data_IF_404386359248
#
_entry.id   IF_404386359248
#
_cell.length_a   1.000
_cell.length_b   1.000
_cell.length_c   1.000
_cell.angle_alpha   90.00
_cell.angle_beta   90.00
_cell.angle_gamma   90.00
#
_symmetry.space_group_name_H-M   'P 1'
#
loop_
_entity.id
_entity.type
_entity.pdbx_description
1 polymer ?
#
# COMPACT_ATOMS: atom_id res chain seq x y z
N UNK A 1 -28.11 3.26 7.00
CA UNK A 1 -26.71 3.21 7.69
C UNK A 1 -25.52 4.20 7.37
N UNK A 2 -24.77 4.18 8.17
CA UNK A 2 -23.83 4.70 8.32
C UNK A 2 -22.88 4.73 6.84
N UNK A 3 -22.34 5.42 5.55
CA UNK A 3 -21.26 4.91 5.12
C UNK A 3 -20.07 4.75 5.44
N UNK A 4 -18.93 3.34 5.03
CA UNK A 4 -17.84 3.67 5.52
C UNK A 4 -17.04 3.02 4.34
N UNK A 5 -15.97 3.35 4.50
CA UNK A 5 -14.89 3.59 4.07
C UNK A 5 -13.59 2.65 3.93
N UNK A 6 -12.95 2.03 2.61
CA UNK A 6 -11.30 1.93 2.76
C UNK A 6 -10.76 3.03 2.07
N UNK A 7 -9.31 3.03 2.33
CA UNK A 7 -8.59 3.87 1.80
C UNK A 7 -7.54 3.61 1.15
N UNK A 8 -7.17 3.78 0.17
CA UNK A 8 -5.47 3.30 -1.04
C UNK A 8 -4.72 4.56 -0.77
N UNK A 9 -3.58 4.56 -0.21
CA UNK A 9 -2.88 5.40 -0.26
C UNK A 9 -1.66 4.96 -1.43
N UNK A 10 -1.23 5.62 -2.29
CA UNK A 10 -0.22 5.27 -3.03
C UNK A 10 1.03 6.55 -2.84
N UNK A 11 2.23 5.99 -3.28
CA UNK A 11 3.26 6.84 -2.65
C UNK A 11 4.30 6.61 -3.45
N UNK A 12 4.82 7.72 -3.79
CA UNK A 12 6.01 7.65 -4.37
C UNK A 12 7.40 8.60 -3.06
N UNK A 13 8.01 7.43 -2.70
CA UNK A 13 9.02 7.93 -1.56
C UNK A 13 10.49 7.76 -2.19
N UNK A 14 10.87 7.40 -3.49
CA UNK A 14 11.61 8.14 -4.10
C UNK A 14 13.36 7.83 -3.66
N UNK A 15 13.14 5.97 -3.06
CA UNK A 15 13.98 5.73 -2.62
C UNK A 15 14.86 4.63 -3.80
N UNK A 16 16.05 4.70 -3.79
CA UNK A 16 17.08 4.06 -4.77
C UNK A 16 16.27 2.59 -5.41
N UNK A 17 15.83 2.16 -5.21
CA UNK A 17 15.06 0.72 -5.55
C UNK A 17 13.32 0.87 -6.25
N UNK A 18 12.95 1.92 -5.62
CA UNK A 18 11.81 2.82 -6.21
C UNK A 18 12.42 3.11 -7.98
N UNK A 19 13.80 3.67 -7.79
CA UNK A 19 14.43 4.60 -8.98
C UNK A 19 14.65 3.29 -10.40
N UNK A 20 15.19 2.03 -10.14
CA UNK A 20 15.24 1.02 -10.61
C UNK A 20 13.88 0.38 -11.33
N UNK A 21 12.39 0.64 -10.54
CA UNK A 21 11.56 0.03 -11.28
C UNK A 21 10.95 0.99 -12.11
N UNK A 22 11.01 2.16 -11.29
CA UNK A 22 10.22 3.50 -12.17
C UNK A 22 10.81 3.86 -13.22
N UNK A 23 12.17 3.46 -13.65
CA UNK A 23 12.90 3.32 -15.26
C UNK A 23 11.99 2.58 -16.10
N UNK A 24 11.84 1.38 -15.92
CA UNK A 24 10.85 0.29 -16.57
C UNK A 24 9.13 0.56 -16.50
N UNK A 25 8.78 1.19 -15.51
CA UNK A 25 6.98 1.53 -15.40
C UNK A 25 6.31 2.56 -15.90
N UNK A 26 7.48 3.43 -15.56
CA UNK A 26 7.34 5.19 -15.73
C UNK A 26 6.02 5.52 -14.85
N UNK A 27 5.30 4.82 -13.84
CA UNK A 27 4.32 4.62 -12.99
C UNK A 27 4.64 6.06 -12.26
N UNK A 28 3.56 6.94 -11.73
CA UNK A 28 4.31 7.82 -10.66
C UNK A 28 4.31 7.44 -9.54
N UNK A 29 3.65 6.17 -9.27
CA UNK A 29 3.65 5.54 -7.31
C UNK A 29 4.12 4.30 -7.95
N UNK A 30 5.01 4.17 -7.05
CA UNK A 30 5.70 2.90 -6.78
C UNK A 30 5.25 2.36 -5.70
N UNK A 31 4.61 2.36 -4.48
CA UNK A 31 3.97 2.06 -3.35
C UNK A 31 2.56 2.07 -3.12
N UNK A 32 1.78 0.92 -2.19
CA UNK A 32 0.72 0.84 -2.70
C UNK A 32 -0.01 0.23 -0.97
N UNK A 33 -0.49 1.26 -0.35
CA UNK A 33 -1.04 0.34 1.21
C UNK A 33 -2.31 0.78 1.81
N UNK A 34 -3.02 0.04 2.20
CA UNK A 34 -4.57 0.36 2.63
C UNK A 34 -4.54 0.77 3.75
N UNK A 35 -6.08 1.51 4.30
CA UNK A 35 -6.09 1.86 5.62
C UNK A 35 -7.62 1.93 5.52
N UNK A 36 -8.12 2.14 7.19
CA UNK A 36 -9.22 2.16 7.13
C UNK A 36 -9.90 3.39 8.45
N UNK A 37 -9.12 4.14 8.11
CA UNK A 37 -9.49 5.19 8.61
C UNK A 37 -9.03 6.44 7.65
N UNK A 38 -9.73 7.52 7.77
CA UNK A 38 -8.99 8.88 6.78
C UNK A 38 -7.85 9.28 7.04
N UNK A 39 -7.05 9.46 8.74
CA UNK A 39 -6.71 10.21 9.20
C UNK A 39 -5.16 9.23 8.92
N UNK A 40 -5.30 7.81 8.40
CA UNK A 40 -3.82 7.34 8.46
C UNK A 40 -3.23 7.06 9.20
N UNK A 41 -3.82 6.65 10.35
CA UNK A 41 -3.47 6.29 11.54
C UNK A 41 -3.01 4.98 11.60
N UNK A 42 -3.32 3.92 10.70
CA UNK A 42 -2.58 2.46 10.98
C UNK A 42 -2.89 2.04 8.91
N UNK A 43 -1.71 1.93 8.66
CA UNK A 43 -1.64 1.12 7.55
C UNK A 43 -1.33 0.08 7.04
N UNK A 44 -1.52 -0.89 6.22
CA UNK A 44 -0.80 -1.79 5.66
C UNK A 44 -0.75 -1.74 4.83
N UNK A 45 0.82 -2.67 4.89
CA UNK A 45 1.71 -2.82 3.48
C UNK A 45 2.52 -3.91 3.36
N UNK A 46 3.16 -4.70 2.15
CA UNK A 46 4.46 -4.95 2.23
C UNK A 46 5.76 -3.77 1.49
N UNK A 47 6.58 -4.16 2.55
CA UNK A 47 7.50 -3.52 2.43
C UNK A 47 8.55 -4.00 3.29
N UNK A 48 9.81 -3.06 3.68
CA UNK A 48 10.99 -2.99 4.07
C UNK A 48 10.32 -2.51 5.68
N UNK A 49 10.86 -3.63 6.49
CA UNK A 49 10.70 -4.20 7.83
C UNK A 49 11.87 -2.39 8.51
N UNK A 50 12.75 -2.73 8.29
CA UNK A 50 13.63 -1.66 8.45
C UNK A 50 14.36 -0.42 7.21
N UNK A 51 13.99 0.92 7.11
CA UNK A 51 14.61 1.47 5.69
C UNK A 51 15.58 1.51 5.14
N UNK A 52 16.74 1.07 6.35
CA UNK A 52 18.23 0.91 5.97
C UNK A 52 18.63 -0.39 5.50
N UNK A 53 17.71 -1.23 5.95
CA UNK A 53 17.96 -3.01 5.49
C UNK A 53 16.95 -3.22 4.21
N UNK A 54 17.68 -3.42 2.89
CA UNK A 54 16.98 -3.88 1.72
C UNK A 54 16.65 -5.06 1.90
N UNK A 55 17.44 -6.15 3.18
CA UNK A 55 16.61 -7.45 2.86
C UNK A 55 15.86 -7.63 3.92
N UNK A 56 16.28 -6.92 4.93
CA UNK A 56 14.54 -7.19 5.91
C UNK A 56 13.41 -6.77 5.82
N UNK A 57 12.41 -7.41 5.11
CA UNK A 57 11.34 -6.81 4.32
C UNK A 57 10.39 -8.56 4.40
N UNK A 58 9.18 -7.67 3.95
CA UNK A 58 7.74 -8.75 4.22
C UNK A 58 6.89 -8.06 4.76
N UNK A 59 5.64 -8.41 5.70
CA UNK A 59 4.35 -7.66 5.99
C UNK A 59 4.50 -6.15 7.00
N UNK A 60 4.26 -5.25 6.55
CA UNK A 60 4.48 -4.02 7.30
C UNK A 60 3.14 -3.45 7.80
N UNK A 61 2.98 -3.10 9.23
CA UNK A 61 2.55 -1.83 9.53
C UNK A 61 3.23 -0.49 9.55
N UNK A 62 2.81 0.64 8.65
CA UNK A 62 2.77 2.11 8.86
C UNK A 62 2.46 2.99 9.52
N UNK A 63 3.13 3.73 9.79
CA UNK A 63 3.20 4.83 10.63
C UNK A 63 3.49 5.84 9.80
N UNK A 64 2.13 7.12 8.42
CA UNK A 64 3.00 7.96 8.14
C UNK A 64 3.86 9.04 8.76
N UNK A 65 4.07 8.85 9.84
CA UNK A 65 4.88 9.97 11.30
C UNK A 65 6.27 9.20 11.33
N UNK A 66 6.44 8.06 11.13
CA UNK A 66 7.75 6.84 11.09
C UNK A 66 8.01 6.41 10.31
N UNK A 67 9.08 5.69 10.16
CA UNK A 67 9.96 5.03 9.29
C UNK A 67 9.73 5.61 7.94
N UNK A 68 9.68 4.85 6.74
CA UNK A 68 10.17 5.35 5.28
C UNK A 68 9.49 7.07 5.04
N UNK A 69 8.41 7.33 5.42
CA UNK A 69 7.88 8.39 5.41
C UNK A 69 8.36 9.76 5.75
N UNK A 70 8.92 9.81 7.29
CA UNK A 70 9.17 10.11 7.91
C UNK A 70 11.20 10.58 7.55
N UNK A 71 11.57 9.73 6.98
CA UNK A 71 12.94 9.67 6.30
C UNK A 71 12.87 10.37 4.68
N UNK A 72 11.90 10.58 4.26
CA UNK A 72 11.57 11.09 2.78
C UNK A 72 10.51 11.64 3.12
N UNK A 73 10.53 12.69 3.52
CA UNK A 73 9.45 14.55 3.99
C UNK A 73 9.04 14.66 2.51
N UNK A 74 9.23 14.45 1.50
CA UNK A 74 9.31 14.74 0.04
C UNK A 74 8.16 13.95 -1.21
N UNK A 75 7.56 12.52 -0.26
CA UNK A 75 7.04 11.75 -0.44
C UNK A 75 5.55 12.33 -0.81
N UNK A 76 6.06 11.89 -2.59
CA UNK A 76 4.29 12.17 -3.28
C UNK A 76 3.35 11.09 -3.11
N UNK A 77 1.90 11.86 -2.79
CA UNK A 77 0.98 10.49 -2.81
C UNK A 77 -0.41 11.15 -3.43
N UNK A 78 -1.43 9.70 -3.91
CA UNK A 78 -2.53 10.06 -4.07
C UNK A 78 -3.19 9.18 -2.68
N UNK A 79 -4.80 9.78 -2.20
CA UNK A 79 -5.52 8.97 -1.76
C UNK A 79 -6.27 8.74 -1.89
N UNK A 80 -6.44 7.49 -2.18
CA UNK A 80 -8.11 7.39 -2.94
C UNK A 80 -8.81 7.53 -1.82
N UNK A 81 -10.52 7.26 -1.80
CA UNK A 81 -11.67 6.24 -0.69
C UNK A 81 -12.45 5.50 -1.71
N UNK A 82 -12.70 4.41 -0.95
CA UNK A 82 -13.58 3.49 -1.56
C UNK A 82 -15.04 3.55 -0.73
N UNK A 83 -16.58 3.49 -1.18
CA UNK A 83 -17.53 2.87 -0.11
C UNK A 83 -17.50 1.22 -0.36
N UNK A 84 -17.74 0.80 1.20
CA UNK A 84 -17.96 -0.72 1.28
C UNK A 84 -18.53 -1.34 2.43
N UNK A 85 -19.32 -1.89 1.74
CA UNK A 85 -19.83 -2.26 3.28
C UNK A 85 -19.30 -3.00 4.67
N UNK A 86 -20.19 -3.24 5.53
CA UNK A 86 -19.14 -3.17 6.91
C UNK A 86 -18.81 -4.46 6.69
N UNK A 87 -19.10 -5.55 6.25
CA UNK A 87 -18.99 -6.92 6.38
C UNK A 87 -18.10 -7.08 5.41
N UNK A 88 -17.27 -6.20 4.50
CA UNK A 88 -16.41 -6.56 3.52
C UNK A 88 -15.38 -5.82 4.60
N UNK A 89 -15.70 -4.77 4.85
CA UNK A 89 -14.16 -4.25 6.08
C UNK A 89 -13.90 -5.62 6.97
N UNK A 90 -14.84 -5.88 7.91
CA UNK A 90 -14.47 -7.07 9.03
C UNK A 90 -13.47 -8.19 7.91
N UNK A 91 -14.11 -8.79 6.91
CA UNK A 91 -13.39 -9.42 6.38
C UNK A 91 -11.98 -9.06 5.64
N UNK A 92 -11.47 -7.85 5.51
CA UNK A 92 -10.16 -7.21 5.17
C UNK A 92 -9.25 -7.58 6.53
N UNK A 93 -10.05 -7.22 7.29
CA UNK A 93 -9.45 -6.64 8.84
C UNK A 93 -8.84 -8.24 8.82
N UNK A 94 -9.70 -9.17 9.14
CA UNK A 94 -9.60 -11.01 9.20
C UNK A 94 -8.08 -11.54 8.47
N UNK A 95 -8.27 -10.88 7.21
CA UNK A 95 -7.44 -11.10 6.23
C UNK A 95 -5.83 -10.78 5.83
N UNK A 96 -6.06 -9.68 7.04
CA UNK A 96 -4.77 -8.78 7.16
C UNK A 96 -4.00 -9.27 8.61
N UNK A 97 -4.98 -9.78 9.47
CA UNK A 97 -4.74 -10.10 10.83
C UNK A 97 -4.14 -11.57 10.82
N UNK A 98 -4.64 -12.20 9.78
CA UNK A 98 -3.94 -13.49 9.41
C UNK A 98 -2.33 -13.48 8.63
N UNK A 99 -2.31 -11.88 7.88
CA UNK A 99 -0.97 -11.72 7.43
C UNK A 99 -0.26 -11.39 8.21
N UNK A 100 -0.45 -10.74 9.80
CA UNK A 100 0.17 -9.92 10.88
C UNK A 100 0.34 -10.79 11.73
N UNK A 101 -0.25 -11.92 12.01
CA UNK A 101 -0.29 -12.73 12.56
C UNK A 101 1.21 -14.10 12.29
N UNK A 102 1.53 -14.09 11.22
CA UNK A 102 2.40 -14.99 10.28
C UNK A 102 3.30 -14.38 9.58
N UNK A 103 3.55 -13.03 10.27
CA UNK A 103 4.96 -11.75 9.86
C UNK A 103 6.09 -12.78 9.37
N UNK A 104 6.34 -13.71 10.40
CA UNK A 104 7.79 -13.91 10.01
C UNK A 104 8.02 -14.93 8.60
N UNK A 105 6.59 -15.45 8.35
CA UNK A 105 6.54 -16.36 7.56
C UNK A 105 6.80 -15.63 6.13
N UNK A 106 6.11 -14.70 5.94
CA UNK A 106 6.36 -13.45 4.91
C UNK A 106 7.17 -13.18 4.21
N UNK A 107 7.67 -12.97 3.21
CA UNK A 107 9.20 -12.28 2.17
C UNK A 107 8.57 -11.37 1.41
N UNK A 108 9.55 -10.54 1.53
CA UNK A 108 8.73 -9.33 -0.04
C UNK A 108 9.72 -9.72 -1.54
N UNK A 109 8.48 -10.24 -2.17
CA UNK A 109 8.60 -10.86 -3.53
C UNK A 109 9.44 -9.85 -4.41
N UNK A 110 10.92 -9.39 -4.41
CA UNK A 110 11.82 -8.92 -5.52
C UNK A 110 11.63 -9.52 -6.90
N UNK A 111 11.73 -10.81 -6.85
CA UNK A 111 11.41 -10.88 -8.02
C UNK A 111 10.38 -11.26 -8.54
N UNK A 112 9.09 -10.98 -8.39
CA UNK A 112 8.13 -10.68 -8.21
C UNK A 112 7.91 -8.90 -8.99
N UNK A 113 8.74 -8.46 -8.83
CA UNK A 113 8.77 -7.17 -9.26
C UNK A 113 9.44 -6.93 -10.76
N UNK A 114 10.31 -7.81 -10.71
CA UNK A 114 10.85 -8.04 -12.37
C UNK A 114 10.22 -8.79 -13.37
N UNK A 115 9.37 -10.05 -12.69
CA UNK A 115 7.97 -10.14 -13.22
C UNK A 115 6.76 -9.51 -13.56
N UNK A 116 6.70 -8.34 -13.28
CA UNK A 116 5.71 -7.28 -13.53
C UNK A 116 6.01 -6.77 -15.02
N UNK A 117 7.40 -6.89 -14.52
CA UNK A 117 8.19 -5.42 -16.07
C UNK A 117 7.87 -6.67 -16.85
N UNK A 118 7.94 -8.33 -17.12
CA UNK A 118 8.03 -8.81 -18.55
C UNK A 118 6.64 -9.70 -18.07
N UNK A 119 5.41 -8.84 -17.40
CA UNK A 119 3.90 -9.63 -17.61
C UNK A 119 4.36 -11.29 -17.25
N UNK A 120 5.15 -11.61 -16.42
CA UNK A 120 5.07 -12.72 -15.85
C UNK A 120 4.69 -12.63 -14.23
N UNK A 121 3.97 -13.26 -13.66
CA UNK A 121 3.75 -13.62 -12.66
C UNK A 121 4.90 -15.12 -11.56
N UNK A 122 5.40 -14.36 -11.47
CA UNK A 122 6.37 -14.79 -10.48
C UNK A 122 6.19 -14.70 -9.07
N UNK A 123 5.66 -16.06 -8.38
CA UNK A 123 4.96 -16.18 -7.26
C UNK A 123 6.13 -16.82 -6.08
N UNK A 124 6.75 -17.07 -5.55
CA UNK A 124 7.28 -17.73 -4.75
C UNK A 124 6.20 -17.33 -3.63
N UNK A 125 6.57 -18.75 -2.54
CA UNK A 125 5.54 -19.13 -1.64
C UNK A 125 5.90 -17.84 -0.77
N UNK A 126 4.66 -17.80 0.08
CA UNK A 126 4.82 -16.46 1.32
C UNK A 126 4.82 -14.90 0.86
N UNK A 127 5.66 -14.91 -0.38
CA UNK A 127 6.02 -13.72 -0.66
C UNK A 127 5.04 -12.79 -1.19
N UNK A 128 5.17 -11.92 -1.09
CA UNK A 128 4.46 -10.42 -1.27
C UNK A 128 5.01 -8.83 -1.84
N UNK A 129 4.84 -8.04 -2.74
CA UNK A 129 5.08 -7.18 -2.76
C UNK A 129 3.50 -6.06 -2.41
N UNK A 130 4.47 -4.45 -2.56
CA UNK A 130 2.86 -4.21 -2.11
C UNK A 130 1.66 -3.70 -2.69
N UNK A 131 1.36 -3.58 -3.50
CA UNK A 131 0.54 -3.68 -4.86
C UNK A 131 -0.27 -5.10 -4.88
N UNK A 132 0.69 -6.31 -4.94
CA UNK A 132 0.12 -7.55 -4.69
C UNK A 132 -0.72 -7.57 -3.40
N UNK A 133 -0.34 -7.21 -2.53
CA UNK A 133 -1.08 -7.53 -1.04
C UNK A 133 -1.89 -6.60 -1.04
N UNK A 134 -2.33 -5.68 -1.46
CA UNK A 134 -3.48 -4.85 -1.71
C UNK A 134 -4.15 -5.04 -2.67
N UNK A 135 -3.35 -6.01 -3.48
CA UNK A 135 -4.76 -6.60 -4.51
C UNK A 135 -5.11 -7.59 -4.19
N UNK A 136 -4.72 -8.54 -3.02
CA UNK A 136 -5.15 -9.86 -2.59
C UNK A 136 -6.04 -9.56 -1.39
N UNK A 137 -5.82 -8.38 -0.61
CA UNK A 137 -6.83 -8.22 0.17
C UNK A 137 -7.99 -7.94 0.09
N UNK A 138 -8.13 -7.24 -1.19
CA UNK A 138 -9.59 -6.71 -1.45
C UNK A 138 -9.94 -7.93 -2.96
N UNK A 139 -9.07 -8.43 -3.38
CA UNK A 139 -9.96 -9.43 -4.14
C UNK A 139 -10.71 -10.89 -2.91
N UNK A 140 -9.36 -11.12 -2.25
CA UNK A 140 -10.60 -11.80 -1.11
C UNK A 140 -11.82 -11.82 0.17
N UNK A 141 -11.64 -10.32 -0.23
CA UNK A 141 -12.95 -9.88 0.24
C UNK A 141 -14.15 -9.49 -0.09
N UNK A 142 -13.75 -10.12 -1.22
CA UNK A 142 -14.59 -9.82 -2.22
C UNK A 142 -15.21 -8.19 -3.23
N UNK A 143 -13.78 -7.01 -2.83
CA UNK A 143 -14.44 -5.53 -3.23
C UNK A 143 -14.08 -5.57 -3.77
N UNK A 144 -12.48 -6.11 -5.10
CA UNK A 144 -12.46 -6.05 -6.23
C UNK A 144 -12.04 -7.08 -6.91
N UNK A 145 -12.43 -7.29 -8.08
CA UNK A 145 -12.01 -8.29 -9.06
C UNK A 145 -11.01 -7.54 -10.07
N UNK A 146 -10.26 -8.83 -10.42
CA UNK A 146 -8.71 -8.13 -11.23
C UNK A 146 -8.87 -9.10 -12.66
N UNK A 147 -8.72 -8.66 -13.58
CA UNK A 147 -8.51 -9.33 -14.88
C UNK A 147 -7.14 -10.21 -15.55
N UNK A 148 -6.24 -9.98 -14.08
CA UNK A 148 -5.23 -10.54 -14.06
C UNK A 148 -4.93 -10.43 -12.69
N UNK A 149 -3.82 -11.85 -12.55
CA UNK A 149 -3.42 -12.28 -10.95
C UNK A 149 -2.67 -10.74 -10.59
N UNK A 150 -3.06 -11.12 -9.07
CA UNK A 150 -2.74 -10.10 -8.31
C UNK A 150 -1.20 -10.12 -7.85
N UNK A 151 -0.38 -10.86 -8.37
CA UNK A 151 1.18 -10.75 -8.62
C UNK A 151 1.20 -10.30 -9.89
N UNK A 152 0.69 -9.51 -10.35
CA UNK A 152 0.47 -8.60 -11.56
C UNK A 152 0.22 -7.20 -11.81
N UNK A 153 -0.55 -6.89 -10.36
CA UNK A 153 -0.92 -6.09 -9.81
C UNK A 153 -0.14 -4.94 -9.57
N UNK A 154 -0.12 -3.57 -10.01
CA UNK A 154 1.07 -2.52 -10.04
C UNK A 154 0.32 -1.19 -8.72
N UNK A 155 0.96 -0.56 -8.33
CA UNK A 155 -0.04 0.75 -7.88
C UNK A 155 -0.83 1.70 -8.89
N UNK A 156 -0.72 1.55 -10.18
CA UNK A 156 -1.22 2.59 -11.11
C UNK A 156 -2.41 1.55 -11.55
N UNK A 157 -2.35 0.19 -11.46
CA UNK A 157 -3.76 -0.46 -11.41
C UNK A 157 -4.88 -0.02 -10.36
N UNK A 158 -4.93 0.91 -9.54
CA UNK A 158 -5.74 1.02 -8.60
C UNK A 158 -5.78 2.62 -8.36
N UNK A 159 -5.43 3.34 -9.61
CA UNK A 159 -5.42 4.13 -10.19
C UNK A 159 -6.96 4.48 -10.99
N UNK A 160 -7.02 3.54 -12.09
CA UNK A 160 -8.27 3.20 -12.55
C UNK A 160 -9.10 2.59 -12.42
N UNK A 161 -9.32 2.42 -10.93
CA UNK A 161 -10.58 1.64 -10.59
C UNK A 161 -11.17 2.17 -10.56
N UNK A 162 -12.55 1.78 -11.12
CA UNK A 162 -14.14 2.56 -11.06
C UNK A 162 -15.02 2.59 -9.51
N UNK A 163 -15.11 3.68 -8.88
CA UNK A 163 -15.75 4.10 -7.63
C UNK A 163 -14.49 4.74 -6.53
N UNK A 164 -13.12 4.43 -6.94
CA UNK A 164 -12.55 5.12 -6.21
C UNK A 164 -11.88 6.53 -6.42
N UNK A 165 -12.58 7.01 -5.24
CA UNK A 165 -12.55 8.95 -5.67
C UNK A 165 -11.46 9.51 -4.79
N UNK A 166 -10.47 9.95 -5.34
CA UNK A 166 -9.39 11.12 -5.09
C UNK A 166 -9.95 11.73 -4.11
N UNK A 167 -9.17 11.15 -2.32
CA UNK A 167 -9.74 12.46 -1.40
C UNK A 167 -8.25 13.69 -1.05
N UNK A 168 -6.91 12.88 -1.64
CA UNK A 168 -6.01 14.09 -2.06
C UNK A 168 -5.28 13.32 -2.58
N UNK A 169 -4.44 14.49 -3.44
CA UNK A 169 -2.81 14.40 -4.05
C UNK A 169 -1.73 15.40 -4.16
N UNK A 170 -0.94 15.08 -3.53
CA UNK A 170 0.33 15.91 -3.62
C UNK A 170 1.22 15.56 -2.41
N UNK A 171 2.49 16.43 -1.91
CA UNK A 171 3.32 15.96 -0.41
C UNK A 171 2.08 15.10 0.45
N UNK A 172 2.54 14.26 1.31
CA UNK A 172 2.22 13.43 2.04
C UNK A 172 1.72 14.15 3.47
N UNK A 173 3.23 15.10 3.61
CA UNK A 173 2.76 15.87 4.75
C UNK A 173 2.07 17.00 4.55
N UNK A 174 1.63 17.63 3.66
CA UNK A 174 0.88 18.42 3.11
C UNK A 174 -0.88 18.32 3.51
N UNK A 175 -1.36 16.77 3.91
CA UNK A 175 -2.58 15.99 3.82
C UNK A 175 -2.87 16.64 5.19
N UNK A 176 -3.90 17.25 5.25
CA UNK A 176 -4.48 18.03 6.80
C UNK A 176 -4.07 17.13 7.82
N UNK A 177 -4.93 15.76 8.09
CA UNK A 177 -5.49 14.61 8.84
C UNK A 177 -3.81 14.80 9.44
N UNK A 178 -2.53 14.74 8.72
CA UNK A 178 -1.10 14.26 8.83
C UNK A 178 -0.59 15.51 9.36
N UNK A 179 -0.79 16.57 9.03
CA UNK A 179 -0.11 17.56 9.83
C UNK A 179 -0.29 18.56 10.92
N UNK A 180 -2.24 17.74 10.92
CA UNK A 180 -2.75 18.07 12.45
C UNK A 180 -2.01 17.39 13.34
N UNK A 181 -1.52 16.18 13.15
CA UNK A 181 -0.83 15.22 14.13
C UNK A 181 0.51 15.60 14.53
N UNK A 182 1.19 16.51 13.13
CA UNK A 182 2.55 16.55 13.73
C UNK A 182 2.43 18.15 14.64
N UNK A 183 1.45 18.88 14.36
CA UNK A 183 1.15 20.41 15.34
C UNK A 183 0.75 19.42 16.62
N UNK A 184 0.12 18.62 16.86
CA UNK A 184 -0.06 18.07 18.27
C UNK A 184 1.03 17.39 18.79
N UNK A 185 2.07 17.17 18.45
CA UNK A 185 3.20 16.30 18.91
C UNK A 185 4.89 17.31 18.70
N UNK A 186 4.18 18.63 18.48
CA UNK A 186 5.52 19.44 19.08
C UNK A 186 4.84 20.58 19.86
N UNK A 187 3.22 20.43 20.66
CA UNK A 187 2.62 20.93 21.24
C UNK A 187 3.01 20.30 22.81
#
# INVERSE_FOLDING_TARGET
>A
MKKKYIYILLTDTGTLFSKTIKQYTKAPYNHASIAFDLNLNEMYSFGRRNPRNPINSGFVKEDVLEGIYRAFPQTKCVLYKFEVDEEKIEKMKSIIDKFEKNKELYYYNLLGIVGVAFNEPIEPRNSFFCSQFVGEVLNRAGVIYWDKRTSLVTPNDFRNLPGFEVVFEGMLFEYEPIKSRILVQES
#
